data_IF_317631673648
#
_entry.id   IF_317631673648
#
_cell.length_a   1.000
_cell.length_b   1.000
_cell.length_c   1.000
_cell.angle_alpha   90.00
_cell.angle_beta   90.00
_cell.angle_gamma   90.00
#
_symmetry.space_group_name_H-M   'P 1'
#
loop_
_entity.id
_entity.type
_entity.pdbx_description
1 polymer ?
#
# COMPACT_ATOMS: atom_id res chain seq x y z
N UNK A 1 -41.03 13.10 4.31
CA UNK A 1 -40.07 14.10 3.72
C UNK A 1 -38.83 13.67 4.53
N UNK A 2 -38.94 12.62 5.46
CA UNK A 2 -37.64 12.58 6.73
C UNK A 2 -36.84 11.34 6.23
N UNK A 3 -37.28 10.54 5.70
CA UNK A 3 -36.70 9.17 5.75
C UNK A 3 -35.61 8.80 4.49
N UNK A 4 -35.94 10.19 3.98
CA UNK A 4 -34.69 9.99 2.29
C UNK A 4 -33.59 11.19 2.37
N UNK A 5 -33.51 11.95 3.73
CA UNK A 5 -32.38 12.21 4.14
C UNK A 5 -31.49 11.45 4.68
N UNK A 6 -32.18 10.52 5.66
CA UNK A 6 -31.19 9.45 6.45
C UNK A 6 -30.13 8.56 5.35
N UNK A 7 -30.62 8.15 4.26
CA UNK A 7 -30.04 6.90 3.26
C UNK A 7 -29.16 8.09 2.44
N UNK A 8 -29.52 9.40 1.71
CA UNK A 8 -28.08 10.02 1.50
C UNK A 8 -26.96 10.39 2.20
N UNK A 9 -27.07 10.27 3.24
CA UNK A 9 -25.72 10.47 4.34
C UNK A 9 -24.96 9.28 4.69
N UNK A 10 -25.54 8.23 4.49
CA UNK A 10 -25.37 6.80 4.81
C UNK A 10 -24.45 6.43 3.38
N UNK A 11 -24.72 6.98 1.67
CA UNK A 11 -24.53 6.41 1.00
C UNK A 11 -23.24 7.34 0.76
N UNK A 12 -23.07 8.80 1.52
CA UNK A 12 -22.31 9.38 1.14
C UNK A 12 -20.68 8.86 1.87
N UNK A 13 -20.66 8.48 2.55
CA UNK A 13 -19.88 7.69 3.52
C UNK A 13 -18.97 6.80 2.76
N UNK A 14 -19.90 5.79 2.11
CA UNK A 14 -20.00 4.41 1.40
C UNK A 14 -18.93 5.19 -0.05
N UNK A 15 -19.63 6.00 -0.04
CA UNK A 15 -18.37 6.63 -1.45
C UNK A 15 -17.55 7.32 -1.18
N UNK A 16 -17.09 7.74 -0.08
CA UNK A 16 -15.94 8.47 0.50
C UNK A 16 -14.99 7.52 0.56
N UNK A 17 -15.32 5.96 1.46
CA UNK A 17 -14.46 5.02 1.54
C UNK A 17 -14.18 4.12 0.64
N UNK A 18 -14.70 4.53 -0.50
CA UNK A 18 -14.70 3.52 -1.78
C UNK A 18 -13.69 4.60 -3.01
N UNK A 19 -14.29 5.65 -3.11
CA UNK A 19 -13.28 6.38 -4.00
C UNK A 19 -11.85 6.55 -3.49
N UNK A 20 -11.56 6.94 -2.06
CA UNK A 20 -9.63 6.78 -1.85
C UNK A 20 -9.31 5.06 -1.94
N UNK A 21 -10.21 4.34 -1.75
CA UNK A 21 -9.85 3.01 -2.06
C UNK A 21 -8.87 2.71 -3.74
N UNK A 22 -9.57 3.46 -4.50
CA UNK A 22 -9.18 3.35 -5.83
C UNK A 22 -8.13 4.56 -6.17
N UNK A 23 -7.87 5.47 -5.67
CA UNK A 23 -6.38 6.41 -5.98
C UNK A 23 -5.19 5.97 -4.99
N UNK A 24 -4.79 4.84 -4.72
CA UNK A 24 -3.41 4.56 -4.58
C UNK A 24 -2.78 3.43 -5.26
N UNK A 25 -1.72 3.77 -5.30
CA UNK A 25 -0.53 2.52 -5.65
C UNK A 25 -1.05 1.12 -5.18
N UNK A 26 -1.30 -0.02 -6.23
CA UNK A 26 -1.53 -1.32 -5.09
C UNK A 26 0.24 -1.78 -4.51
N UNK A 27 0.20 -2.17 -3.57
CA UNK A 27 1.68 -3.21 -3.38
C UNK A 27 1.40 -4.40 -3.09
N UNK A 28 1.92 -5.06 -3.69
CA UNK A 28 1.60 -6.57 -3.46
C UNK A 28 3.03 -7.79 -2.62
N UNK A 29 2.75 -7.78 -1.92
CA UNK A 29 3.75 -8.91 -0.98
C UNK A 29 3.43 -10.19 -1.78
N UNK A 30 4.50 -11.24 -2.24
CA UNK A 30 3.93 -12.32 -2.25
C UNK A 30 5.04 -13.39 -1.04
N UNK A 31 4.33 -14.50 -0.69
CA UNK A 31 4.63 -15.19 -0.34
C UNK A 31 6.10 -15.67 -0.46
N UNK A 32 6.76 -15.35 -1.50
CA UNK A 32 8.31 -15.88 -1.43
C UNK A 32 9.04 -15.01 -0.37
N UNK A 33 8.50 -13.90 0.61
CA UNK A 33 9.39 -13.05 1.27
C UNK A 33 10.23 -14.02 2.37
N UNK A 34 11.10 -13.32 2.22
CA UNK A 34 12.25 -14.40 3.31
C UNK A 34 11.94 -13.43 4.23
N UNK A 35 11.57 -12.49 4.29
CA UNK A 35 11.50 -11.67 5.91
C UNK A 35 12.80 -10.56 5.89
N UNK A 36 13.30 -10.21 5.01
CA UNK A 36 14.60 -9.53 4.70
C UNK A 36 14.69 -8.13 5.42
N UNK A 37 13.44 -7.36 5.18
CA UNK A 37 13.24 -6.11 6.20
C UNK A 37 13.82 -5.01 5.24
N UNK A 38 14.94 -5.92 3.98
CA UNK A 38 15.22 -4.12 2.80
C UNK A 38 14.21 -3.48 2.37
N UNK A 39 12.80 -3.76 2.08
CA UNK A 39 11.99 -3.30 1.24
C UNK A 39 11.79 -2.04 2.30
N UNK A 40 11.34 -1.88 3.99
CA UNK A 40 11.00 -0.87 4.24
C UNK A 40 11.89 -0.01 4.58
N UNK A 41 12.99 -0.76 4.93
CA UNK A 41 14.18 0.47 5.01
C UNK A 41 14.52 1.22 3.67
N UNK A 42 14.36 1.13 2.40
CA UNK A 42 14.41 1.50 1.38
C UNK A 42 13.28 2.20 1.16
N UNK A 43 12.24 2.16 1.17
CA UNK A 43 11.08 3.03 1.40
C UNK A 43 10.99 4.36 1.66
N UNK A 44 10.98 5.51 1.08
CA UNK A 44 11.34 6.88 1.39
C UNK A 44 9.87 7.22 2.20
N UNK A 45 9.31 7.17 2.08
CA UNK A 45 7.90 7.37 2.88
C UNK A 45 7.13 6.66 3.88
N UNK A 46 7.89 5.52 3.74
CA UNK A 46 7.55 4.36 5.18
C UNK A 46 6.21 4.02 4.92
N UNK A 47 6.34 3.32 3.72
CA UNK A 47 5.08 2.41 3.28
C UNK A 47 4.56 1.35 3.66
N UNK A 48 6.07 0.82 4.01
CA UNK A 48 5.90 -0.70 4.28
C UNK A 48 6.21 -1.06 5.67
N UNK A 49 5.52 -2.00 6.43
CA UNK A 49 6.14 -2.58 7.77
C UNK A 49 6.09 -3.95 7.63
N UNK A 50 6.93 -4.68 9.27
CA UNK A 50 7.10 -6.17 8.80
C UNK A 50 6.01 -6.37 10.34
N UNK A 51 5.20 -7.35 9.31
CA UNK A 51 4.19 -8.43 10.50
C UNK A 51 4.39 -9.58 10.38
N UNK A 52 4.08 -9.89 12.00
CA UNK A 52 4.20 -11.61 12.25
C UNK A 52 3.97 -12.43 10.94
N UNK A 53 4.32 -13.47 10.78
CA UNK A 53 4.17 -14.62 9.90
C UNK A 53 5.12 -15.68 9.80
N UNK A 54 4.42 -16.85 10.01
CA UNK A 54 5.08 -18.26 9.94
C UNK A 54 5.79 -18.53 8.77
N UNK A 55 5.13 -18.20 7.64
CA UNK A 55 5.40 -18.82 6.27
C UNK A 55 7.00 -18.62 5.84
N UNK A 56 7.92 -17.70 7.09
CA UNK A 56 9.10 -17.61 6.53
C UNK A 56 10.29 -18.34 7.67
N UNK A 57 11.41 -18.08 7.15
CA UNK A 57 12.54 -18.89 8.43
C UNK A 57 12.65 -17.76 9.09
N UNK A 58 12.63 -16.17 8.73
CA UNK A 58 12.50 -15.10 9.58
C UNK A 58 11.39 -14.48 10.66
N UNK A 59 10.27 -15.94 10.62
CA UNK A 59 8.45 -15.51 10.71
C UNK A 59 7.99 -14.33 11.40
N UNK A 60 8.23 -13.17 9.90
CA UNK A 60 8.16 -12.04 9.62
C UNK A 60 7.69 -11.89 7.94
N UNK A 61 6.64 -11.16 7.53
CA UNK A 61 6.74 -10.95 6.29
C UNK A 61 6.09 -8.99 6.36
N UNK A 62 6.75 -8.68 4.84
CA UNK A 62 6.04 -7.48 4.68
C UNK A 62 5.07 -7.00 4.53
N UNK A 63 4.41 -5.92 4.99
CA UNK A 63 2.92 -5.68 4.62
C UNK A 63 3.11 -4.37 4.13
N UNK A 64 1.66 -3.80 3.54
CA UNK A 64 1.54 -1.74 3.16
C UNK A 64 0.52 -1.95 3.43
N UNK A 65 0.51 -1.26 4.57
CA UNK A 65 -0.92 -0.95 5.28
C UNK A 65 -1.31 0.92 5.10
N UNK A 66 -0.49 1.41 4.30
CA UNK A 66 -0.10 2.45 3.84
C UNK A 66 0.19 2.92 2.34
N UNK A 67 -0.65 2.38 1.45
CA UNK A 67 -0.44 2.63 0.08
C UNK A 67 -0.83 3.68 -0.38
N UNK A 68 -1.61 4.49 0.40
CA UNK A 68 -2.03 5.70 -0.24
C UNK A 68 -0.45 6.70 -0.09
N UNK A 69 0.34 6.88 0.69
CA UNK A 69 1.21 7.54 0.75
C UNK A 69 2.68 6.88 0.00
N UNK A 70 2.56 6.26 -1.14
CA UNK A 70 3.21 5.46 -1.99
C UNK A 70 3.15 6.41 -2.97
N UNK A 71 4.37 6.58 -3.28
CA UNK A 71 4.61 7.60 -4.76
C UNK A 71 5.49 7.01 -5.79
N UNK A 72 5.20 5.37 -5.81
CA UNK A 72 5.40 4.75 -7.03
C UNK A 72 6.87 4.32 -7.31
N UNK A 73 7.80 5.09 -6.36
CA UNK A 73 9.13 4.96 -6.86
C UNK A 73 10.00 3.46 -6.83
N UNK A 74 9.41 2.73 -6.68
CA UNK A 74 9.90 1.44 -6.74
C UNK A 74 11.10 0.79 -6.23
N UNK A 75 11.34 1.69 -5.03
CA UNK A 75 13.24 1.62 -4.48
C UNK A 75 12.94 -0.28 -3.51
N UNK A 76 11.71 0.17 -3.20
CA UNK A 76 11.40 -1.74 -2.51
C UNK A 76 11.35 -2.56 -3.66
N UNK A 77 11.11 -2.47 -4.52
CA UNK A 77 11.34 -3.70 -5.45
C UNK A 77 13.09 -3.79 -5.93
N UNK A 78 13.48 -2.70 -6.28
CA UNK A 78 15.19 -2.73 -6.57
C UNK A 78 15.93 -3.25 -4.85
N UNK A 79 15.47 -2.96 -3.79
CA UNK A 79 15.86 -3.39 -2.41
C UNK A 79 15.99 -4.96 -2.26
N UNK A 80 15.00 -5.65 -3.10
CA UNK A 80 14.27 -6.75 -2.84
C UNK A 80 15.37 -8.01 -3.25
N UNK A 81 16.32 -8.78 -2.20
CA UNK A 81 17.47 -9.54 -3.05
C UNK A 81 16.85 -10.77 -3.50
N UNK A 82 15.68 -10.79 -3.29
CA UNK A 82 15.08 -12.35 -4.59
C UNK A 82 14.98 -12.47 -5.55
N UNK A 83 15.57 -13.20 -6.00
CA UNK A 83 15.18 -13.63 -8.08
C UNK A 83 14.28 -12.89 -8.50
N UNK A 84 12.58 -13.24 -7.64
CA UNK A 84 11.60 -13.42 -8.42
C UNK A 84 10.61 -12.36 -7.39
N UNK A 85 11.23 -10.96 -7.26
CA UNK A 85 11.12 -9.68 -6.21
C UNK A 85 9.45 -10.11 -5.58
N UNK A 86 9.39 -10.61 -4.35
CA UNK A 86 8.53 -10.96 -3.12
C UNK A 86 8.03 -9.58 -3.13
N UNK A 87 8.03 -8.17 -3.63
CA UNK A 87 7.51 -6.75 -3.58
C UNK A 87 7.08 -6.39 -5.39
N UNK A 88 6.12 -5.94 -5.37
CA UNK A 88 5.50 -5.19 -6.49
C UNK A 88 4.63 -4.13 -6.54
N UNK A 89 4.97 -2.83 -7.27
CA UNK A 89 4.16 -2.04 -7.11
C UNK A 89 3.52 -1.59 -8.14
N UNK A 90 2.16 -1.86 -8.34
CA UNK A 90 1.26 -1.47 -9.60
C UNK A 90 1.00 0.12 -9.18
N UNK A 91 1.21 1.06 -10.74
CA UNK A 91 0.68 2.27 -10.25
C UNK A 91 -0.87 2.80 -10.64
N UNK A 92 -1.36 3.10 -9.92
CA UNK A 92 -2.51 3.30 -9.54
C UNK A 92 -2.76 4.60 -10.15
N UNK A 93 -4.11 5.57 -9.84
CA UNK A 93 -4.18 6.76 -10.73
C UNK A 93 -3.89 7.71 -9.99
N UNK A 94 -3.11 9.16 -10.17
CA UNK A 94 -1.93 9.71 -9.89
C UNK A 94 -3.11 10.76 -8.68
N UNK A 95 -2.11 10.57 -8.01
CA UNK A 95 -2.62 11.85 -6.99
C UNK A 95 -1.39 13.01 -6.39
N UNK A 96 -1.84 14.31 -5.99
CA UNK A 96 -0.94 15.10 -5.03
C UNK A 96 0.46 13.86 -4.66
N UNK A 97 -0.25 13.22 -3.66
CA UNK A 97 1.07 12.61 -2.57
C UNK A 97 1.54 11.31 -3.41
N UNK A 98 0.91 11.21 -4.56
CA UNK A 98 1.90 10.00 -5.52
C UNK A 98 2.46 10.59 -6.21
N UNK A 99 2.28 11.60 -6.75
CA UNK A 99 3.52 12.70 -8.02
C UNK A 99 4.60 13.48 -6.99
N UNK A 100 4.82 13.20 -5.43
CA UNK A 100 5.50 13.21 -4.87
C UNK A 100 5.54 15.29 -4.61
N UNK A 101 4.59 15.93 -4.77
CA UNK A 101 4.35 17.60 -4.81
C UNK A 101 4.00 17.93 -3.57
N UNK A 102 5.04 18.59 -3.28
CA UNK A 102 4.98 19.52 -1.72
C UNK A 102 4.41 20.55 -1.83
N UNK A 103 3.19 20.66 -2.94
CA UNK A 103 2.35 21.75 -2.97
C UNK A 103 1.03 21.84 -3.04
#
# INVERSE_FOLDING_TARGET
MLWYTKTKIALNLIHLLVENFFMSHSVKIYDTCIGCTQCVRACPTDVLEMVPWDGCKANQIASAPRTEDCVGCKRCESACPTDFLSVRVYLGSETTRSMGLAY
#
